data_IF_606600799693
#
_entry.id   IF_606600799693
#
_cell.length_a   1.000
_cell.length_b   1.000
_cell.length_c   1.000
_cell.angle_alpha   90.00
_cell.angle_beta   90.00
_cell.angle_gamma   90.00
#
_symmetry.space_group_name_H-M   'P 1'
#
loop_
_entity.id
_entity.type
_entity.pdbx_description
1 polymer ?
#
# COMPACT_ATOMS: atom_id res chain seq x y z
N UNK A 1 88.10 -17.33 8.45
CA UNK A 1 87.67 -18.35 8.15
C UNK A 1 86.12 -18.89 8.71
N UNK A 2 85.46 -18.86 8.11
CA UNK A 2 84.18 -19.48 8.37
C UNK A 2 82.83 -19.72 9.51
N UNK A 3 82.38 -18.89 9.25
CA UNK A 3 80.88 -19.21 8.70
C UNK A 3 80.19 -20.35 9.14
N UNK A 4 78.86 -20.07 10.04
CA UNK A 4 77.72 -20.52 9.29
C UNK A 4 76.65 -19.68 10.06
N UNK A 5 75.23 -19.41 8.94
CA UNK A 5 73.90 -19.47 9.40
C UNK A 5 73.12 -19.97 10.06
N UNK A 6 72.36 -18.76 10.59
CA UNK A 6 71.16 -18.99 11.06
C UNK A 6 69.97 -18.71 10.13
N UNK A 7 69.05 -20.10 9.87
CA UNK A 7 68.13 -19.92 9.14
C UNK A 7 67.13 -18.67 9.73
N UNK A 8 66.19 -18.13 9.20
CA UNK A 8 64.97 -17.29 9.47
C UNK A 8 63.70 -18.06 9.84
N UNK A 9 62.93 -17.88 10.80
CA UNK A 9 62.14 -18.37 11.80
C UNK A 9 60.98 -17.83 10.44
N UNK A 10 59.97 -19.27 10.25
CA UNK A 10 58.88 -18.54 9.44
C UNK A 10 58.08 -18.21 10.15
N UNK A 11 57.48 -16.80 9.64
CA UNK A 11 56.60 -16.24 10.53
C UNK A 11 55.01 -16.67 9.34
N UNK A 12 54.42 -17.50 10.25
CA UNK A 12 53.03 -17.37 9.43
C UNK A 12 52.30 -16.49 9.57
N UNK A 13 51.94 -15.70 8.04
CA UNK A 13 51.34 -14.74 7.98
C UNK A 13 49.79 -15.84 8.11
N UNK A 14 49.16 -15.48 9.33
CA UNK A 14 47.36 -15.87 9.12
C UNK A 14 46.62 -15.29 8.02
N UNK A 15 46.52 -15.90 6.89
CA UNK A 15 46.24 -15.73 5.51
C UNK A 15 44.71 -15.39 5.58
N UNK A 16 44.19 -13.99 5.45
CA UNK A 16 43.27 -13.07 5.45
C UNK A 16 41.67 -13.61 5.08
N UNK A 17 41.87 -15.04 4.89
CA UNK A 17 40.40 -15.59 4.53
C UNK A 17 39.65 -15.64 6.28
N UNK A 18 40.14 -15.81 7.16
CA UNK A 18 39.27 -15.85 8.25
C UNK A 18 39.07 -15.00 8.90
N UNK A 19 38.97 -13.53 8.16
CA UNK A 19 38.11 -12.31 8.55
C UNK A 19 37.69 -12.06 7.68
N UNK A 20 37.22 -12.67 6.45
CA UNK A 20 35.95 -13.09 5.14
C UNK A 20 35.31 -14.13 5.71
N UNK A 21 35.38 -14.64 6.04
CA UNK A 21 34.54 -15.84 7.10
C UNK A 21 33.95 -15.72 8.04
N UNK A 22 34.71 -14.68 8.79
CA UNK A 22 33.99 -14.10 10.14
C UNK A 22 32.75 -13.10 9.75
N UNK A 23 33.14 -12.31 8.53
CA UNK A 23 32.12 -10.97 7.57
C UNK A 23 31.13 -11.74 7.48
N UNK A 24 31.45 -12.86 6.73
CA UNK A 24 30.11 -13.36 6.25
C UNK A 24 29.37 -14.06 7.09
N UNK A 25 29.99 -14.26 8.21
CA UNK A 25 28.51 -15.07 9.30
C UNK A 25 28.13 -14.07 10.23
N UNK A 26 28.29 -12.66 10.15
CA UNK A 26 27.87 -11.40 10.77
C UNK A 26 27.04 -10.92 9.96
N UNK A 27 27.12 -11.07 8.58
CA UNK A 27 25.81 -10.73 7.40
C UNK A 27 24.86 -11.48 7.33
N UNK A 28 24.92 -13.20 7.84
CA UNK A 28 23.93 -14.52 8.06
C UNK A 28 23.13 -14.06 8.98
N UNK A 29 23.03 -12.78 9.96
CA UNK A 29 22.11 -12.89 10.96
C UNK A 29 21.15 -12.04 10.77
N UNK A 30 20.77 -11.74 9.90
CA UNK A 30 19.22 -10.83 9.49
C UNK A 30 18.32 -11.44 8.17
N UNK A 31 17.68 -12.59 9.49
CA UNK A 31 16.81 -13.36 8.55
C UNK A 31 15.78 -12.05 7.82
N UNK A 32 16.04 -12.30 6.61
CA UNK A 32 14.65 -11.06 5.72
C UNK A 32 13.85 -11.97 6.47
N UNK A 33 13.37 -10.48 7.19
CA UNK A 33 11.70 -10.49 7.88
C UNK A 33 10.47 -10.83 7.11
N UNK A 34 10.71 -11.93 7.26
CA UNK A 34 9.28 -12.69 5.70
C UNK A 34 8.21 -11.58 5.91
N UNK A 35 7.56 -11.02 5.05
CA UNK A 35 6.28 -10.31 4.74
C UNK A 35 5.41 -10.98 4.03
N UNK A 36 4.36 -11.30 4.79
CA UNK A 36 2.89 -12.27 3.83
C UNK A 36 2.26 -11.06 3.51
N UNK A 37 1.46 -11.45 2.13
CA UNK A 37 0.48 -10.29 1.73
C UNK A 37 -0.94 -11.21 1.51
N UNK A 38 -1.77 -10.70 2.38
CA UNK A 38 -3.16 -11.88 2.29
C UNK A 38 -3.98 -10.34 2.15
N UNK A 39 -5.59 -10.82 2.11
CA UNK A 39 -6.55 -10.27 2.52
C UNK A 39 -6.68 -9.41 3.85
N UNK A 40 -7.56 -8.27 4.20
CA UNK A 40 -7.59 -8.04 5.25
C UNK A 40 -9.03 -8.47 6.45
N UNK A 41 -8.80 -8.88 7.47
CA UNK A 41 -9.46 -9.81 7.93
C UNK A 41 -10.64 -8.89 8.77
N UNK A 42 -11.62 -9.42 9.51
CA UNK A 42 -12.14 -8.87 10.81
C UNK A 42 -11.44 -9.21 12.04
N UNK A 43 -10.76 -10.12 12.24
CA UNK A 43 -9.56 -10.39 13.35
C UNK A 43 -8.43 -9.64 13.62
N UNK A 44 -8.12 -8.90 12.36
CA UNK A 44 -6.86 -8.13 12.44
C UNK A 44 -6.86 -7.20 13.47
N UNK A 45 -5.47 -6.51 13.42
CA UNK A 45 -5.31 -5.29 14.48
C UNK A 45 -6.04 -4.43 13.60
N UNK A 46 -6.74 -3.27 13.48
CA UNK A 46 -7.44 -2.44 13.18
C UNK A 46 -6.96 -1.23 13.57
N UNK A 47 -6.00 -0.68 14.94
CA UNK A 47 -5.35 0.34 15.58
C UNK A 47 -4.48 0.61 14.24
N UNK A 48 -3.35 -0.80 13.81
CA UNK A 48 -2.35 -0.79 13.05
C UNK A 48 -3.19 -0.54 11.00
N UNK A 49 -4.09 -1.15 10.40
CA UNK A 49 -5.03 -0.38 10.20
C UNK A 49 -5.20 0.90 10.17
N UNK A 50 -6.00 1.54 10.93
CA UNK A 50 -5.65 2.85 11.39
C UNK A 50 -4.50 3.79 11.06
N UNK A 51 -3.65 3.51 12.16
CA UNK A 51 -2.19 4.02 11.49
C UNK A 51 -2.10 4.19 10.04
N UNK A 52 -2.15 3.13 9.39
CA UNK A 52 -1.21 2.77 7.57
C UNK A 52 -2.04 3.61 7.02
N UNK A 53 -3.47 3.67 7.20
CA UNK A 53 -4.30 4.87 6.55
C UNK A 53 -4.11 6.42 6.86
N UNK A 54 -4.47 6.36 8.04
CA UNK A 54 -3.92 8.17 8.34
C UNK A 54 -2.57 8.56 7.83
N UNK A 55 -1.79 7.53 7.22
CA UNK A 55 -1.01 8.40 6.82
C UNK A 55 -0.52 8.47 5.15
N UNK A 56 -1.56 7.69 4.51
CA UNK A 56 -1.63 7.86 3.29
C UNK A 56 -2.53 9.14 3.06
N UNK A 57 -3.84 9.70 3.62
CA UNK A 57 -4.31 10.89 3.04
C UNK A 57 -4.36 12.06 4.38
N UNK A 58 -3.83 13.26 3.91
CA UNK A 58 -3.41 14.22 4.97
C UNK A 58 -5.08 15.30 4.96
N UNK A 59 -5.65 14.68 4.77
CA UNK A 59 -7.25 15.25 4.57
C UNK A 59 -8.45 15.09 4.82
N UNK A 60 -8.00 13.85 3.85
CA UNK A 60 -9.69 12.85 4.59
C UNK A 60 -9.41 12.45 5.67
N UNK A 61 -8.85 11.50 5.89
CA UNK A 61 -8.62 10.88 7.32
C UNK A 61 -8.81 11.76 8.70
N UNK A 62 -7.99 12.66 8.32
CA UNK A 62 -8.38 13.51 9.75
C UNK A 62 -9.35 14.63 9.66
N UNK A 63 -10.29 14.95 8.54
CA UNK A 63 -12.31 15.34 8.35
C UNK A 63 -12.50 14.54 8.99
N UNK A 64 -12.33 12.81 8.77
CA UNK A 64 -13.70 11.90 8.96
C UNK A 64 -12.92 11.88 10.54
N UNK A 65 -12.21 11.04 11.26
CA UNK A 65 -11.71 10.91 12.02
C UNK A 65 -11.62 11.80 13.37
N UNK A 66 -10.63 13.11 12.71
CA UNK A 66 -10.19 13.89 13.43
C UNK A 66 -8.51 13.78 14.06
N UNK A 67 -8.42 12.57 14.47
CA UNK A 67 -7.01 12.23 14.93
C UNK A 67 -6.76 11.17 14.54
N UNK A 68 -5.73 10.31 14.89
CA UNK A 68 -5.07 8.83 14.61
C UNK A 68 -5.87 8.52 15.76
N UNK A 69 -6.26 8.46 16.98
CA UNK A 69 -6.77 8.12 18.41
C UNK A 69 -8.58 7.37 17.88
N UNK A 70 -9.33 8.53 17.05
CA UNK A 70 -10.65 8.32 16.46
C UNK A 70 -10.35 7.69 15.40
N UNK A 71 -9.43 8.15 14.51
CA UNK A 71 -8.73 6.43 13.17
C UNK A 71 -8.86 4.99 13.94
N UNK A 72 -8.36 5.04 14.94
CA UNK A 72 -7.64 3.63 15.68
C UNK A 72 -9.32 3.06 16.05
N UNK A 73 -9.82 4.09 16.75
CA UNK A 73 -11.48 3.75 17.26
C UNK A 73 -12.34 3.46 16.06
N UNK A 74 -12.08 4.00 15.66
CA UNK A 74 -13.63 3.92 14.16
C UNK A 74 -13.42 3.01 13.13
N UNK A 75 -12.36 2.99 12.36
CA UNK A 75 -11.67 2.42 11.26
C UNK A 75 -12.26 0.96 10.99
N UNK A 76 -12.13 0.10 11.80
CA UNK A 76 -12.64 -1.25 11.99
C UNK A 76 -14.77 -1.12 11.17
N UNK A 77 -15.59 -0.02 11.75
CA UNK A 77 -16.75 0.24 11.43
C UNK A 77 -16.71 0.64 9.62
N UNK A 78 -15.46 0.75 8.97
CA UNK A 78 -15.65 1.21 7.61
C UNK A 78 -15.76 0.32 6.80
N UNK A 79 -15.19 -1.01 7.43
CA UNK A 79 -14.71 -2.31 6.57
C UNK A 79 -16.31 -3.15 6.23
N UNK A 80 -16.29 -4.32 5.55
CA UNK A 80 -17.59 -4.62 5.35
C UNK A 80 -17.34 -5.86 4.47
N UNK A 81 -18.35 -6.72 4.43
CA UNK A 81 -18.38 -8.14 3.58
C UNK A 81 -18.96 -7.72 2.45
N UNK A 82 -19.49 -6.45 2.19
CA UNK A 82 -19.68 -6.20 0.72
C UNK A 82 -19.11 -6.09 -0.03
N UNK A 83 -19.01 -6.34 -1.50
CA UNK A 83 -17.78 -6.50 -2.17
C UNK A 83 -17.91 -5.04 -3.07
N UNK A 84 -19.24 -4.97 -3.29
CA UNK A 84 -19.22 -3.45 -3.78
C UNK A 84 -18.88 -2.18 -3.10
N UNK A 85 -18.70 -2.35 -1.63
CA UNK A 85 -18.41 -1.53 -0.82
C UNK A 85 -16.36 -0.69 -1.29
N UNK A 86 -16.65 0.55 -0.71
CA UNK A 86 -15.08 0.70 -1.17
C UNK A 86 -14.06 0.16 -0.48
N UNK A 87 -14.19 -0.13 0.97
CA UNK A 87 -13.84 -0.62 2.09
C UNK A 87 -14.37 -2.17 2.33
N UNK A 88 -14.11 -3.03 1.62
CA UNK A 88 -14.56 -4.28 1.37
C UNK A 88 -12.91 -5.15 2.18
N UNK A 89 -13.62 -6.26 2.95
CA UNK A 89 -11.98 -6.70 3.28
C UNK A 89 -11.75 -7.48 1.85
N UNK A 90 -12.48 -8.21 1.10
CA UNK A 90 -11.48 -9.12 0.04
C UNK A 90 -11.12 -8.19 -1.63
N UNK A 91 -11.44 -6.43 -0.86
CA UNK A 91 -10.73 -5.48 -1.64
C UNK A 91 -9.54 -4.84 -0.81
N UNK A 92 -9.42 -5.42 0.09
CA UNK A 92 -7.99 -4.92 0.99
C UNK A 92 -6.70 -5.94 1.33
N UNK A 93 -5.71 -5.34 0.72
CA UNK A 93 -4.84 -6.49 0.84
C UNK A 93 -3.87 -5.50 1.93
N UNK A 94 -3.32 -6.59 2.81
CA UNK A 94 -2.45 -6.40 4.10
C UNK A 94 -0.82 -7.14 3.65
N UNK A 95 -0.30 -6.42 4.25
CA UNK A 95 1.20 -7.13 4.51
C UNK A 95 1.57 -7.05 5.91
N UNK A 96 1.69 -8.97 6.73
CA UNK A 96 1.93 -8.96 7.89
C UNK A 96 3.60 -9.23 8.10
N UNK A 97 3.74 -8.77 8.64
CA UNK A 97 5.57 -9.37 9.32
C UNK A 97 4.90 -10.85 9.91
N UNK A 98 6.54 -11.07 10.34
CA UNK A 98 6.56 -12.83 10.71
C UNK A 98 5.38 -12.70 12.37
N UNK A 99 5.11 -11.63 13.22
CA UNK A 99 4.69 -11.42 13.87
C UNK A 99 3.16 -11.38 13.91
N UNK A 100 2.65 -11.29 12.91
CA UNK A 100 1.32 -11.38 12.34
C UNK A 100 1.27 -9.46 12.30
N UNK A 101 1.95 -8.63 12.77
CA UNK A 101 1.49 -7.06 12.77
C UNK A 101 1.28 -6.56 11.07
N UNK A 102 0.61 -5.75 11.05
CA UNK A 102 0.42 -5.28 9.88
C UNK A 102 1.38 -3.99 9.65
N UNK A 103 2.27 -4.46 8.55
CA UNK A 103 3.31 -3.30 7.67
C UNK A 103 2.61 -2.84 7.07
N UNK A 104 1.95 -3.30 6.30
CA UNK A 104 1.04 -1.82 5.22
C UNK A 104 -0.37 -2.76 4.66
N UNK A 105 -1.12 -2.00 4.04
CA UNK A 105 -2.19 -2.12 3.49
C UNK A 105 -2.14 -1.14 1.96
N UNK A 106 -3.40 -1.80 1.59
CA UNK A 106 -3.56 -1.45 -0.07
C UNK A 106 -5.05 -1.38 0.13
N UNK A 107 -6.04 -0.50 -0.67
CA UNK A 107 -7.23 -0.30 -0.83
C UNK A 107 -7.26 -0.32 -2.13
N UNK A 108 -8.33 -1.05 -2.61
CA UNK A 108 -8.44 -0.92 -4.15
C UNK A 108 -10.32 -1.19 -4.69
N UNK A 109 -10.73 -0.81 -5.62
CA UNK A 109 -11.99 -0.88 -5.69
C UNK A 109 -12.15 -1.18 -7.04
N UNK A 110 -13.06 -2.05 -7.31
CA UNK A 110 -13.34 -2.54 -8.96
C UNK A 110 -14.69 -1.96 -9.64
N UNK A 111 -14.28 -2.38 -10.65
CA UNK A 111 -15.78 -1.60 -11.90
C UNK A 111 -16.98 -2.02 -11.60
N UNK A 112 -17.65 -2.26 -10.27
CA UNK A 112 -18.71 -2.50 -9.79
C UNK A 112 -18.57 -1.21 -8.86
N UNK A 113 -17.65 -0.74 -8.28
CA UNK A 113 -17.91 -0.10 -6.64
C UNK A 113 -18.09 1.12 -7.39
N UNK A 114 -19.13 1.59 -6.55
CA UNK A 114 -19.12 3.41 -6.83
C UNK A 114 -18.25 3.82 -6.29
N UNK A 115 -17.55 4.68 -6.56
CA UNK A 115 -16.50 5.26 -6.28
C UNK A 115 -17.14 6.46 -4.50
N UNK A 116 -16.87 6.01 -3.70
CA UNK A 116 -17.49 7.38 -2.42
C UNK A 116 -19.07 6.73 -2.73
N UNK A 117 -19.44 5.13 -2.08
CA UNK A 117 -21.03 6.05 -1.65
C UNK A 117 -21.45 6.01 -0.26
N UNK A 118 -21.26 7.59 -0.34
CA UNK A 118 -21.28 8.41 0.47
C UNK A 118 -22.37 8.16 1.41
N UNK A 119 -23.47 7.17 0.31
CA UNK A 119 -24.83 7.34 1.45
C UNK A 119 -24.70 5.66 2.53
N UNK A 120 -23.50 5.09 1.96
CA UNK A 120 -23.46 3.38 2.86
C UNK A 120 -22.55 3.97 3.85
N UNK A 121 -21.22 4.68 3.23
CA UNK A 121 -20.61 5.24 4.56
C UNK A 121 -21.11 6.26 5.78
N UNK A 122 -22.00 7.19 4.74
CA UNK A 122 -23.15 7.36 5.93
C UNK A 122 -23.95 7.39 7.04
N UNK A 123 -24.69 6.13 6.48
CA UNK A 123 -25.54 5.07 7.42
C UNK A 123 -24.45 4.29 8.65
N UNK A 124 -23.80 4.03 7.96
CA UNK A 124 -22.42 3.60 9.12
C UNK A 124 -22.06 4.47 10.39
N UNK A 125 -21.47 5.83 9.79
CA UNK A 125 -21.11 7.02 10.39
C UNK A 125 -22.45 7.34 11.43
N UNK A 126 -23.90 7.08 11.02
CA UNK A 126 -24.74 7.86 11.86
C UNK A 126 -24.83 6.75 13.14
N UNK A 127 -24.58 5.49 12.52
CA UNK A 127 -24.77 4.05 13.46
C UNK A 127 -24.05 4.53 14.57
N UNK A 128 -22.57 4.71 14.38
CA UNK A 128 -21.53 4.56 15.65
C UNK A 128 -21.54 5.49 16.24
N UNK A 129 -22.57 6.90 16.10
CA UNK A 129 -22.53 8.23 17.06
C UNK A 129 -21.77 8.97 16.86
N UNK A 130 -21.96 10.21 17.95
CA UNK A 130 -20.95 10.97 18.31
C UNK A 130 -21.26 12.66 17.17
N UNK A 131 -19.86 13.43 17.09
CA UNK A 131 -19.88 13.92 16.15
C UNK A 131 -19.60 13.23 14.55
N UNK A 132 -19.31 12.36 14.34
CA UNK A 132 -18.78 11.43 13.27
C UNK A 132 -19.51 11.76 12.12
N UNK A 133 -20.97 12.14 12.13
CA UNK A 133 -21.96 12.59 11.09
C UNK A 133 -21.71 13.91 10.48
N UNK A 134 -21.07 14.69 11.44
CA UNK A 134 -20.96 16.11 11.28
C UNK A 134 -19.50 16.59 10.08
N UNK A 135 -18.52 15.44 10.92
CA UNK A 135 -17.87 15.41 10.23
C UNK A 135 -17.47 14.34 8.75
N UNK A 136 -17.86 13.55 8.82
CA UNK A 136 -18.33 12.75 7.51
C UNK A 136 -19.01 14.11 6.15
N UNK A 137 -20.40 14.74 7.11
CA UNK A 137 -20.84 15.99 6.12
C UNK A 137 -19.63 16.84 5.47
N UNK A 138 -18.93 17.52 6.52
CA UNK A 138 -17.80 18.60 6.23
C UNK A 138 -16.51 17.75 5.27
N UNK A 139 -16.36 16.51 5.23
CA UNK A 139 -15.43 15.81 4.30
C UNK A 139 -16.25 15.56 3.10
N UNK A 140 -17.61 15.17 2.97
CA UNK A 140 -18.17 14.92 1.44
C UNK A 140 -18.24 17.05 0.94
N UNK A 141 -18.44 17.03 1.74
CA UNK A 141 -18.68 18.96 0.96
C UNK A 141 -17.00 19.37 0.33
N UNK A 142 -16.18 19.13 1.22
CA UNK A 142 -14.96 19.21 0.65
C UNK A 142 -14.59 18.47 -0.11
N UNK A 143 -14.81 17.57 -0.11
CA UNK A 143 -13.69 16.16 -0.75
C UNK A 143 -14.69 15.09 -1.52
N UNK A 144 -15.92 14.03 -0.79
CA UNK A 144 -16.42 12.91 -1.47
C UNK A 144 -16.77 13.50 -2.70
N UNK A 145 -17.69 14.55 -2.30
CA UNK A 145 -18.69 14.44 -3.47
C UNK A 145 -17.80 15.38 -4.88
N UNK A 146 -17.00 15.49 -4.97
CA UNK A 146 -15.33 16.25 -5.76
C UNK A 146 -14.82 14.99 -6.36
N UNK A 147 -14.81 14.23 -5.63
CA UNK A 147 -13.63 13.18 -6.45
C UNK A 147 -14.34 12.33 -7.11
N UNK A 148 -14.65 12.21 -8.01
CA UNK A 148 -15.22 11.27 -9.02
C UNK A 148 -14.43 10.46 -9.94
N UNK A 149 -13.94 9.14 -9.08
CA UNK A 149 -13.19 8.45 -9.94
C UNK A 149 -13.48 8.32 -11.31
N UNK A 150 -12.28 7.72 -12.46
CA UNK A 150 -12.92 7.25 -13.68
C UNK A 150 -14.02 6.13 -13.71
N UNK A 151 -14.81 5.90 -14.60
CA UNK A 151 -15.87 4.78 -14.66
C UNK A 151 -14.64 4.42 -15.50
N UNK A 152 -14.38 2.59 -14.72
CA UNK A 152 -13.05 1.84 -14.72
C UNK A 152 -13.86 0.98 -16.21
N UNK A 153 -12.89 0.20 -17.04
CA UNK A 153 -13.11 -0.13 -17.70
C UNK A 153 -13.55 -1.76 -16.73
N UNK A 154 -14.28 -2.62 -17.95
CA UNK A 154 -14.63 -4.26 -17.36
C UNK A 154 -13.17 -4.85 -16.66
N UNK A 155 -13.48 -5.33 -15.51
CA UNK A 155 -12.48 -6.05 -15.12
C UNK A 155 -11.21 -5.45 -14.35
N UNK A 156 -11.16 -4.23 -14.61
CA UNK A 156 -10.50 -2.65 -13.64
C UNK A 156 -10.22 -2.78 -12.38
N UNK A 157 -9.11 -2.10 -12.09
CA UNK A 157 -9.47 -1.67 -10.48
C UNK A 157 -8.60 -0.53 -10.05
N UNK A 158 -9.27 0.10 -9.42
CA UNK A 158 -8.76 1.29 -8.85
C UNK A 158 -7.91 1.49 -7.41
N UNK A 159 -6.69 1.60 -7.27
CA UNK A 159 -6.02 2.10 -6.01
C UNK A 159 -6.21 3.45 -5.25
N UNK A 160 -6.93 3.23 -4.29
CA UNK A 160 -7.77 3.99 -3.74
C UNK A 160 -6.83 4.68 -2.98
N UNK A 161 -5.99 3.11 -1.84
CA UNK A 161 -5.23 4.08 -0.89
C UNK A 161 -4.23 2.57 -0.58
N UNK A 162 -2.84 3.30 -1.04
CA UNK A 162 -1.47 2.65 -0.30
C UNK A 162 -0.62 3.12 1.00
N UNK A 163 -0.56 2.58 1.96
CA UNK A 163 0.55 3.01 3.26
C UNK A 163 1.00 1.86 3.65
N UNK A 164 2.37 2.57 3.88
CA UNK A 164 2.67 1.64 4.61
C UNK A 164 3.37 2.43 6.20
N UNK A 165 3.19 1.28 7.04
CA UNK A 165 3.45 1.89 8.47
C UNK A 165 4.79 2.46 9.30
N UNK A 166 5.40 3.62 9.89
CA UNK A 166 6.43 4.17 9.95
C UNK A 166 6.75 3.12 11.18
N UNK A 167 8.15 2.84 10.58
CA UNK A 167 9.15 1.94 10.96
C UNK A 167 9.49 0.45 9.76
N UNK A 168 8.34 0.38 8.94
CA UNK A 168 8.32 -0.48 7.93
C UNK A 168 8.77 0.14 6.45
N UNK A 169 8.82 1.10 6.56
CA UNK A 169 9.52 2.09 5.36
C UNK A 169 11.06 1.69 4.78
N UNK A 170 11.03 1.54 3.45
CA UNK A 170 11.97 1.49 3.02
C UNK A 170 12.21 0.33 2.64
N UNK A 171 11.51 -1.28 3.57
CA UNK A 171 11.66 -2.55 3.54
C UNK A 171 10.96 -3.41 2.19
N UNK A 172 10.64 -2.21 0.92
CA UNK A 172 9.71 -2.86 -0.32
C UNK A 172 8.19 -3.59 0.20
N UNK A 173 7.41 -2.85 1.05
CA UNK A 173 6.49 -3.59 1.60
C UNK A 173 5.44 -3.18 0.48
N UNK A 174 5.44 -1.34 -0.10
CA UNK A 174 4.72 -1.06 -0.99
C UNK A 174 4.79 -1.45 -2.12
N UNK A 175 5.97 -2.37 -2.73
CA UNK A 175 5.89 -2.94 -3.76
C UNK A 175 5.69 -4.40 -3.83
N UNK A 176 5.46 -5.02 -2.77
CA UNK A 176 5.22 -6.36 -2.23
C UNK A 176 3.49 -6.12 -2.91
N UNK A 177 3.01 -5.32 -1.94
CA UNK A 177 1.39 -4.83 -2.02
C UNK A 177 1.24 -4.79 -3.48
N UNK A 178 1.73 -3.47 -4.17
CA UNK A 178 1.41 -3.52 -5.31
C UNK A 178 1.58 -4.53 -6.67
N UNK A 179 2.47 -5.62 -6.29
CA UNK A 179 3.03 -6.71 -6.95
C UNK A 179 1.94 -7.77 -6.78
N UNK A 180 1.65 -7.80 -5.63
CA UNK A 180 0.25 -8.86 -5.55
C UNK A 180 -1.18 -8.50 -6.60
N UNK A 181 -1.34 -7.32 -6.46
CA UNK A 181 -2.27 -6.92 -7.29
C UNK A 181 -2.16 -6.88 -9.13
N UNK A 182 -0.78 -6.35 -9.07
CA UNK A 182 -0.83 -6.36 -10.35
C UNK A 182 -0.35 -7.69 -11.34
N UNK A 183 -0.13 -8.54 -10.96
CA UNK A 183 0.28 -10.07 -11.17
C UNK A 183 -1.43 -11.17 -11.15
N UNK A 184 -2.65 -10.24 -10.67
CA UNK A 184 -3.25 -10.68 -10.60
C UNK A 184 -4.36 -11.07 -12.36
N UNK A 185 -4.37 -12.37 -12.61
CA UNK A 185 -5.10 -12.27 -14.03
C UNK A 185 -6.02 -11.93 -14.57
N UNK A 186 -7.00 -12.09 -13.21
CA UNK A 186 -7.81 -11.27 -13.59
C UNK A 186 -8.79 -9.93 -13.84
N UNK A 187 -7.18 -8.81 -13.48
CA UNK A 187 -7.17 -7.69 -13.67
C UNK A 187 -6.69 -7.34 -14.98
N UNK A 188 -7.89 -6.36 -16.12
CA UNK A 188 -7.42 -5.90 -16.86
C UNK A 188 -6.40 -4.90 -17.03
N UNK A 189 -6.78 -4.06 -16.22
CA UNK A 189 -5.97 -2.46 -16.33
C UNK A 189 -6.06 -2.12 -14.29
N UNK A 190 -4.57 -1.66 -13.39
CA UNK A 190 -4.75 -0.95 -12.42
C UNK A 190 -4.79 0.77 -12.50
N UNK A 191 -5.30 1.58 -12.06
CA UNK A 191 -5.33 2.71 -11.90
C UNK A 191 -5.31 3.62 -10.76
N UNK A 192 -4.80 4.58 -10.43
CA UNK A 192 -4.38 5.68 -9.42
C UNK A 192 -4.54 6.79 -9.95
N UNK A 193 -4.60 7.54 -8.87
CA UNK A 193 -3.90 9.38 -8.25
C UNK A 193 -3.06 9.11 -7.83
N UNK A 194 -1.82 10.10 -8.46
CA UNK A 194 -0.73 10.45 -7.43
C UNK A 194 -1.04 12.04 -7.28
N UNK A 195 -0.35 12.44 -6.25
CA UNK A 195 -0.55 13.87 -5.87
C UNK A 195 1.20 14.30 -6.29
N UNK A 196 1.48 15.65 -6.74
CA UNK A 196 2.69 16.14 -6.98
C UNK A 196 3.81 15.76 -5.83
N UNK A 197 3.44 16.12 -4.22
CA UNK A 197 3.65 16.00 -3.30
C UNK A 197 4.53 15.12 -3.09
N UNK A 198 4.15 13.66 -3.83
CA UNK A 198 4.47 12.61 -3.24
C UNK A 198 5.37 11.81 -4.35
N UNK A 199 6.28 12.08 -4.49
CA UNK A 199 7.71 12.17 -5.62
C UNK A 199 8.13 10.32 -5.30
N UNK A 200 7.79 10.04 -3.91
CA UNK A 200 8.29 8.54 -3.70
C UNK A 200 6.99 7.89 -4.19
N UNK A 201 5.91 7.85 -3.73
CA UNK A 201 5.09 6.99 -4.37
C UNK A 201 5.39 6.85 -5.78
N UNK A 202 5.64 8.01 -6.73
CA UNK A 202 5.21 8.38 -8.20
C UNK A 202 6.43 7.35 -8.96
N UNK A 203 7.45 7.75 -7.84
CA UNK A 203 9.01 6.67 -8.13
C UNK A 203 8.56 5.29 -8.18
N UNK A 204 7.60 4.87 -7.40
CA UNK A 204 7.18 3.66 -6.98
C UNK A 204 6.27 3.27 -8.32
N UNK A 205 5.25 3.63 -8.69
CA UNK A 205 4.07 3.35 -9.68
C UNK A 205 5.07 3.71 -11.57
N UNK A 206 6.00 4.64 -11.12
CA UNK A 206 7.17 4.67 -12.77
C UNK A 206 7.48 3.21 -12.92
N UNK A 207 8.44 2.59 -11.84
CA UNK A 207 9.04 1.59 -11.51
C UNK A 207 8.08 0.28 -11.76
N UNK A 208 6.75 -0.03 -11.34
CA UNK A 208 5.68 -1.05 -11.95
C UNK A 208 5.37 -0.61 -13.54
N UNK A 209 5.82 0.17 -14.45
CA UNK A 209 5.38 0.94 -15.23
C UNK A 209 4.11 1.31 -15.76
N UNK A 210 3.45 2.38 -14.91
CA UNK A 210 2.19 2.68 -14.82
C UNK A 210 2.21 4.48 -15.76
N UNK A 211 2.17 4.48 -16.39
CA UNK A 211 2.06 5.86 -17.52
C UNK A 211 0.75 6.51 -16.95
N UNK A 212 1.52 8.10 -16.80
CA UNK A 212 0.48 8.83 -16.57
C UNK A 212 -0.96 8.91 -17.76
N UNK A 213 -1.80 9.61 -17.72
CA UNK A 213 -3.11 9.45 -18.64
C UNK A 213 -3.80 10.56 -18.22
N UNK A 214 -4.11 11.43 -19.32
CA UNK A 214 -4.55 12.93 -19.13
C UNK A 214 -4.23 13.66 -18.77
N UNK A 215 -4.79 14.65 -18.82
CA UNK A 215 -4.01 16.09 -17.46
C UNK A 215 -4.51 16.27 -16.18
N UNK A 216 -3.32 16.64 -15.73
CA UNK A 216 -3.08 16.64 -14.34
C UNK A 216 -4.66 17.60 -13.63
N UNK A 217 -5.03 16.81 -12.82
CA UNK A 217 -6.25 17.93 -12.35
C UNK A 217 -5.74 18.44 -10.81
N UNK A 218 -6.44 19.89 -10.23
CA UNK A 218 -6.11 20.44 -8.89
C UNK A 218 -7.03 19.30 -8.01
N UNK A 219 -5.93 19.13 -6.90
CA UNK A 219 -6.24 18.55 -5.38
C UNK A 219 -7.17 19.00 -4.66
N UNK A 220 -7.91 18.73 -3.98
CA UNK A 220 -8.54 19.68 -2.70
C UNK A 220 -7.95 19.41 -1.36
N UNK A 221 -8.04 20.36 -0.74
CA UNK A 221 -9.43 21.38 -0.53
C UNK A 221 -9.60 22.62 -1.14
N UNK A 222 -8.10 22.89 -1.68
CA UNK A 222 -7.64 24.40 -2.01
C UNK A 222 -7.07 24.56 -3.61
N UNK A 223 -6.94 23.32 -4.48
CA UNK A 223 -7.15 23.16 -5.65
C UNK A 223 -5.17 23.86 -5.84
N UNK A 224 -4.09 23.88 -4.74
CA UNK A 224 -3.16 24.33 -5.31
C UNK A 224 -2.08 23.33 -5.55
N UNK A 225 -2.44 21.76 -5.37
CA UNK A 225 -1.58 21.04 -5.94
C UNK A 225 -2.42 19.75 -6.55
N UNK A 226 -1.35 19.09 -7.89
CA UNK A 226 -1.66 19.06 -9.34
C UNK A 226 -1.93 17.36 -8.73
N UNK A 227 -2.95 16.89 -9.37
CA UNK A 227 -2.77 14.94 -9.35
C UNK A 227 -2.73 14.43 -10.31
N UNK A 228 -2.21 13.33 -11.07
CA UNK A 228 -1.88 12.93 -12.03
C UNK A 228 -2.49 11.44 -12.14
N UNK A 229 -3.64 11.17 -12.67
CA UNK A 229 -4.01 9.50 -13.16
C UNK A 229 -2.79 8.78 -13.05
N UNK A 230 -3.18 7.96 -13.30
CA UNK A 230 -1.75 6.86 -13.99
C UNK A 230 -2.89 6.08 -14.29
N UNK A 231 -1.97 5.31 -15.07
CA UNK A 231 -2.72 3.63 -15.53
C UNK A 231 -1.65 2.66 -15.88
N UNK A 232 -1.49 1.48 -15.59
CA UNK A 232 -0.98 0.33 -15.64
C UNK A 232 -1.91 -1.16 -16.22
N UNK A 233 -1.51 -1.20 -17.58
CA UNK A 233 -2.56 -2.71 -18.68
C UNK A 233 -1.41 -3.79 -17.92
N UNK A 234 -2.55 -4.54 -17.65
CA UNK A 234 -1.94 -5.67 -17.06
C UNK A 234 -1.19 -7.04 -18.54
N UNK A 235 -0.23 -7.06 -18.73
CA UNK A 235 -0.17 -7.74 -19.81
C UNK A 235 0.17 -9.50 -19.65
N UNK A 236 -0.70 -9.88 -18.54
CA UNK A 236 -0.86 -11.05 -17.85
C UNK A 236 -2.66 -11.09 -17.65
N UNK A 237 -3.19 -10.04 -18.08
CA UNK A 237 -4.82 -10.58 -18.16
C UNK A 237 -5.28 -11.61 -19.25
N UNK A 238 -6.21 -12.34 -18.53
CA UNK A 238 -7.18 -13.25 -19.31
C UNK A 238 -8.80 -13.00 -19.14
N UNK A 239 -9.13 -12.79 -20.09
CA UNK A 239 -10.61 -12.75 -20.42
C UNK A 239 -11.35 -14.17 -20.13
N UNK A 240 -11.93 -14.13 -18.61
CA UNK A 240 -12.88 -15.76 -18.86
C UNK A 240 -13.70 -15.53 -19.74
N UNK A 241 -14.42 -15.14 -20.26
CA UNK A 241 -15.15 -15.29 -21.64
C UNK A 241 -15.20 -15.78 -22.39
N UNK A 242 -13.61 -15.91 -22.83
CA UNK A 242 -13.05 -17.08 -24.21
C UNK A 242 -12.66 -18.40 -23.54
N UNK A 243 -13.24 -18.88 -22.78
CA UNK A 243 -12.79 -19.98 -22.07
C UNK A 243 -13.91 -20.95 -22.27
N UNK A 244 -15.12 -20.46 -22.10
CA UNK A 244 -16.39 -20.98 -22.70
C UNK A 244 -16.67 -21.53 -23.53
N UNK A 245 -15.98 -21.12 -24.68
CA UNK A 245 -16.24 -21.44 -26.16
C UNK A 245 -15.88 -22.84 -26.63
N UNK A 246 -14.88 -23.48 -25.92
CA UNK A 246 -14.62 -24.93 -26.46
C UNK A 246 -15.10 -25.72 -26.12
#
# INVERSE_FOLDING_TARGET
MNNYNKAPSQNTESTGWESVAAMADEFKGEKEKRIEIGNLSPEDNFEQVAEALFLVDQYIFPDLFGDEEGAKKYSKELFSDDPEALFSFDKTLVAKDENGDIAGILVYRGDKCTPWDTNSIREKYLAIGNDLPERFERANENYLKKITGPELPKDAVEIEFLGVRDGYRGRGIGSSLMQSLINNPAVSEVHLDVLDSHPGARKLYDKFGFLPEGDKFPNYPDGTEGVQHMVYKNPHYVDKKNEEVE
#
